data_IF_237228829092
#
_entry.id   IF_237228829092
#
_cell.length_a   1.000
_cell.length_b   1.000
_cell.length_c   1.000
_cell.angle_alpha   90.00
_cell.angle_beta   90.00
_cell.angle_gamma   90.00
#
_symmetry.space_group_name_H-M   'P 1'
#
loop_
_entity.id
_entity.type
_entity.pdbx_description
1 polymer ?
#
# COMPACT_ATOMS: atom_id res chain seq x y z
N UNK A 1 -13.28 -18.43 14.60
CA UNK A 1 -14.16 -17.88 13.60
C UNK A 1 -12.85 -17.34 12.79
N UNK A 2 -12.85 -17.03 11.33
CA UNK A 2 -11.98 -16.70 10.40
C UNK A 2 -11.62 -14.92 10.59
N UNK A 3 -10.66 -14.38 11.14
CA UNK A 3 -10.37 -12.98 11.02
C UNK A 3 -10.27 -12.78 9.61
N UNK A 4 -11.08 -11.82 9.12
CA UNK A 4 -11.20 -11.32 7.90
C UNK A 4 -10.16 -10.33 7.86
N UNK A 5 -9.12 -10.34 7.46
CA UNK A 5 -8.07 -9.23 7.04
C UNK A 5 -8.29 -8.63 6.54
N UNK A 6 -8.89 -6.96 7.04
CA UNK A 6 -8.90 -5.75 5.91
C UNK A 6 -8.30 -6.02 4.75
N UNK A 7 -8.54 -5.12 3.62
CA UNK A 7 -8.23 -4.98 2.43
C UNK A 7 -7.97 -3.58 2.06
N UNK A 8 -6.73 -3.00 1.48
CA UNK A 8 -6.91 -1.68 0.89
C UNK A 8 -6.46 -1.33 -0.38
N UNK A 9 -6.91 -0.25 -1.43
CA UNK A 9 -6.37 -0.19 -2.31
C UNK A 9 -5.65 1.11 -2.86
N UNK A 10 -4.31 1.33 -3.03
CA UNK A 10 -3.40 2.18 -2.66
C UNK A 10 -3.34 2.67 -4.33
N UNK A 11 -3.84 3.86 -4.47
CA UNK A 11 -2.98 4.75 -6.10
C UNK A 11 -1.83 5.13 -5.99
N UNK A 12 -1.00 5.40 -6.86
CA UNK A 12 0.03 6.11 -6.66
C UNK A 12 1.22 5.47 -5.16
N UNK A 13 1.07 4.54 -5.23
CA UNK A 13 1.84 3.54 -4.06
C UNK A 13 3.30 3.70 -3.99
N UNK A 14 4.48 4.38 -5.26
CA UNK A 14 5.69 4.50 -5.01
C UNK A 14 6.16 5.42 -4.35
N UNK A 15 5.58 6.31 -3.83
CA UNK A 15 6.45 7.88 -3.57
C UNK A 15 5.60 8.43 -2.94
N UNK A 16 5.95 9.39 -2.09
CA UNK A 16 5.66 10.56 -1.22
C UNK A 16 4.14 9.84 -0.18
N UNK A 17 3.06 10.16 0.27
CA UNK A 17 2.47 9.96 1.00
C UNK A 17 1.55 8.84 0.47
N UNK A 18 1.70 8.26 -0.74
CA UNK A 18 1.48 6.49 -1.50
C UNK A 18 2.16 5.76 -0.67
N UNK A 19 3.80 5.75 -0.61
CA UNK A 19 4.72 5.16 -0.03
C UNK A 19 3.94 5.14 1.70
N UNK A 20 3.90 6.17 2.05
CA UNK A 20 3.50 6.51 4.06
C UNK A 20 2.49 5.51 4.04
N UNK A 21 1.31 5.17 3.15
CA UNK A 21 -0.37 4.99 3.40
C UNK A 21 0.43 3.12 3.24
N UNK A 22 1.14 3.19 2.29
CA UNK A 22 1.27 1.67 2.01
C UNK A 22 1.95 1.12 3.22
N UNK A 23 3.00 1.71 3.74
CA UNK A 23 3.75 1.19 5.11
C UNK A 23 3.18 1.34 6.26
N UNK A 24 2.05 2.30 6.16
CA UNK A 24 1.13 2.18 7.93
C UNK A 24 0.08 1.00 7.31
N UNK A 25 -0.56 1.13 6.53
CA UNK A 25 -1.76 -0.56 6.24
C UNK A 25 -0.68 -1.77 6.50
N UNK A 26 0.60 -1.81 5.87
CA UNK A 26 1.18 -3.20 6.33
C UNK A 26 1.46 -3.22 7.34
N UNK A 27 1.55 -2.33 8.20
CA UNK A 27 1.90 -2.41 9.74
C UNK A 27 0.46 -2.64 10.83
N UNK A 28 -0.30 -2.17 10.12
CA UNK A 28 -1.57 -2.21 11.11
C UNK A 28 -2.12 -3.99 10.86
N UNK A 29 -1.07 -4.60 10.03
CA UNK A 29 -1.80 -5.97 9.57
C UNK A 29 -2.79 -5.75 8.62
N UNK A 30 -3.21 -5.16 7.52
CA UNK A 30 -3.73 -4.98 6.17
C UNK A 30 -3.38 -6.43 5.29
N UNK A 31 -4.00 -6.07 3.86
CA UNK A 31 -3.73 -6.69 3.09
C UNK A 31 -3.89 -5.41 2.03
N UNK A 32 -2.58 -5.24 1.45
CA UNK A 32 -2.00 -3.72 0.74
C UNK A 32 -1.79 -4.23 -0.59
N UNK A 33 -3.00 -3.60 -1.53
CA UNK A 33 -2.70 -3.37 -3.00
C UNK A 33 -1.93 -2.33 -3.53
N UNK A 34 -0.88 -1.93 -3.90
CA UNK A 34 -0.37 -0.53 -4.15
C UNK A 34 0.00 -0.77 -6.19
N UNK A 35 -0.93 0.55 -6.61
CA UNK A 35 -0.74 0.39 -7.96
C UNK A 35 -0.02 1.80 -8.24
N UNK A 36 0.91 1.19 -9.55
CA UNK A 36 1.75 2.41 -9.75
C UNK A 36 1.68 2.14 -11.43
N UNK A 37 2.16 3.72 -11.99
CA UNK A 37 2.41 3.95 -13.32
C UNK A 37 3.57 3.18 -13.62
N UNK A 38 3.24 2.50 -15.34
CA UNK A 38 4.54 1.79 -16.14
C UNK A 38 5.92 2.94 -15.45
N UNK A 39 6.68 2.45 -15.63
CA UNK A 39 7.53 2.75 -15.20
C UNK A 39 8.10 3.98 -14.04
N UNK A 40 7.27 3.66 -12.86
CA UNK A 40 7.02 4.74 -12.06
C UNK A 40 8.28 4.24 -10.86
N UNK A 41 9.49 5.31 -10.54
CA UNK A 41 10.24 4.69 -9.65
C UNK A 41 9.70 5.12 -8.21
N UNK A 42 10.13 4.31 -7.46
CA UNK A 42 9.96 4.69 -5.91
C UNK A 42 11.42 5.56 -5.35
N UNK A 43 11.00 5.91 -4.10
CA UNK A 43 11.77 7.01 -3.88
C UNK A 43 12.55 6.91 -2.53
N UNK A 44 12.97 5.45 -2.77
CA UNK A 44 13.77 4.59 -1.78
C UNK A 44 15.09 5.04 -2.12
#
# INVERSE_FOLDING_TARGET
MATTKKTVLITGSTRSIGLSLAEYYTKEDWNVIGTARPNSNTDQ
#
